data_IF_876913405181
#
_entry.id   IF_876913405181
#
_cell.length_a   1.000
_cell.length_b   1.000
_cell.length_c   1.000
_cell.angle_alpha   90.00
_cell.angle_beta   90.00
_cell.angle_gamma   90.00
#
_symmetry.space_group_name_H-M   'P 1'
#
loop_
_entity.id
_entity.type
_entity.pdbx_description
1 polymer ?
#
# COMPACT_ATOMS: atom_id res chain seq x y z
N UNK A 1 -15.10 -18.20 -2.39
CA UNK A 1 -16.03 -17.25 -1.89
C UNK A 1 -14.89 -16.30 -1.26
N UNK A 2 -14.63 -15.43 -1.41
CA UNK A 2 -13.21 -14.89 -0.94
C UNK A 2 -13.73 -14.31 0.15
N UNK A 3 -12.79 -13.30 1.37
CA UNK A 3 -13.53 -12.62 1.84
C UNK A 3 -13.22 -10.91 1.94
N UNK A 4 -13.78 -9.66 2.48
CA UNK A 4 -13.89 -8.92 2.42
C UNK A 4 -12.28 -8.27 2.16
N UNK A 5 -11.81 -7.45 1.22
CA UNK A 5 -10.44 -6.83 0.65
C UNK A 5 -10.60 -5.69 0.99
N UNK A 6 -9.29 -4.93 1.45
CA UNK A 6 -8.84 -3.59 1.36
C UNK A 6 -9.69 -2.48 0.39
N UNK A 7 -9.80 -3.28 -0.57
CA UNK A 7 -10.36 -2.35 -2.00
C UNK A 7 -12.04 -2.59 -1.79
N UNK A 8 -12.39 -3.28 -0.89
CA UNK A 8 -13.90 -3.39 -0.64
C UNK A 8 -14.62 -1.83 0.23
N UNK A 9 -13.20 -1.38 0.75
CA UNK A 9 -13.15 -0.40 2.47
C UNK A 9 -12.86 0.65 1.93
N UNK A 10 -11.43 1.23 0.67
CA UNK A 10 -10.92 2.05 0.64
C UNK A 10 -10.42 2.05 -0.82
N UNK A 11 -10.42 3.26 -1.08
CA UNK A 11 -9.44 3.48 -3.00
C UNK A 11 -8.28 3.60 -2.43
N UNK A 12 -7.06 3.52 -3.86
CA UNK A 12 -5.64 3.66 -3.09
C UNK A 12 -5.41 4.28 -4.71
N UNK A 13 -4.18 5.19 -4.35
CA UNK A 13 -3.04 5.20 -5.63
C UNK A 13 -1.92 5.06 -5.26
N UNK A 14 -1.38 5.27 -6.45
CA UNK A 14 0.56 4.67 -6.74
C UNK A 14 1.23 6.16 -7.04
N UNK A 15 2.34 6.25 -6.95
CA UNK A 15 2.85 7.30 -7.44
C UNK A 15 4.79 6.96 -7.13
N UNK A 16 5.53 7.56 -8.08
CA UNK A 16 6.99 7.49 -7.47
C UNK A 16 7.99 8.25 -8.01
N UNK A 17 8.91 8.35 -6.95
CA UNK A 17 10.00 9.52 -7.36
C UNK A 17 11.58 8.63 -7.53
N UNK A 18 11.80 8.67 -8.47
CA UNK A 18 13.31 8.06 -8.32
C UNK A 18 13.53 6.59 -7.83
N UNK A 19 13.61 6.16 -7.41
CA UNK A 19 14.18 5.05 -6.83
C UNK A 19 12.88 4.56 -5.04
N UNK A 20 11.82 5.79 -4.99
CA UNK A 20 10.93 5.50 -4.09
C UNK A 20 9.50 5.44 -4.60
N UNK A 21 8.97 4.92 -4.09
CA UNK A 21 7.13 4.10 -4.73
C UNK A 21 6.63 4.84 -3.48
N UNK A 22 5.58 5.59 -4.07
CA UNK A 22 4.81 6.17 -2.71
C UNK A 22 3.41 5.29 -2.99
N UNK A 23 2.63 5.03 -2.39
CA UNK A 23 1.07 4.94 -2.00
C UNK A 23 0.33 5.05 -0.81
N UNK A 24 -0.62 5.86 -1.73
CA UNK A 24 -1.79 6.05 -0.40
C UNK A 24 -2.94 5.84 -0.53
N UNK A 25 -3.17 4.75 0.59
CA UNK A 25 -4.44 4.26 0.77
C UNK A 25 -5.71 5.13 1.63
N UNK A 26 -6.87 5.50 0.76
CA UNK A 26 -8.27 6.25 1.30
C UNK A 26 -9.09 5.69 1.94
N UNK A 27 -9.73 5.19 3.15
CA UNK A 27 -10.87 4.62 3.44
C UNK A 27 -12.25 5.78 3.24
N UNK A 28 -13.12 4.47 2.62
CA UNK A 28 -14.46 5.30 2.52
C UNK A 28 -14.90 6.02 4.09
N UNK A 29 -15.09 5.51 5.27
CA UNK A 29 -15.63 6.30 6.29
C UNK A 29 -14.21 5.62 7.52
N UNK A 30 -14.73 6.25 8.90
CA UNK A 30 -14.38 6.54 9.97
C UNK A 30 -13.92 4.94 10.39
N UNK A 31 -14.68 3.78 9.99
CA UNK A 31 -14.94 2.55 10.57
C UNK A 31 -13.53 1.69 9.58
N UNK A 32 -13.76 2.48 8.45
CA UNK A 32 -12.95 1.31 7.52
C UNK A 32 -11.31 2.30 8.10
N UNK A 33 -11.48 3.46 8.24
CA UNK A 33 -10.09 4.00 8.63
C UNK A 33 -9.40 3.34 10.13
N UNK A 34 -10.23 3.37 11.07
CA UNK A 34 -9.61 2.41 12.21
C UNK A 34 -9.04 0.99 11.68
N UNK A 35 -9.84 0.22 10.99
CA UNK A 35 -9.75 -1.03 10.57
C UNK A 35 -8.54 -1.43 9.77
N UNK A 36 -8.00 -0.09 8.95
CA UNK A 36 -6.93 -0.17 8.09
C UNK A 36 -5.93 0.29 9.02
N UNK A 37 -5.94 1.21 9.85
CA UNK A 37 -5.07 2.04 10.73
C UNK A 37 -4.43 0.91 12.03
N UNK A 38 -5.37 -0.09 12.48
CA UNK A 38 -5.00 -1.04 13.03
C UNK A 38 -4.47 -2.55 12.52
N UNK A 39 -4.70 -2.22 11.27
CA UNK A 39 -4.08 -3.82 10.56
C UNK A 39 -2.98 -3.64 9.20
N UNK A 40 -2.93 -2.60 8.89
CA UNK A 40 -2.45 -2.12 7.26
C UNK A 40 -1.31 -1.80 7.69
N UNK A 41 -0.22 -2.70 8.20
CA UNK A 41 1.32 -2.31 8.82
C UNK A 41 2.52 -1.73 7.57
N UNK A 42 2.96 -1.26 7.73
CA UNK A 42 4.64 -0.87 6.71
C UNK A 42 4.96 -2.16 6.53
N UNK A 43 5.00 -3.16 7.21
CA UNK A 43 6.65 -4.15 7.25
C UNK A 43 5.78 -4.80 6.08
N UNK A 44 4.21 -5.48 6.48
CA UNK A 44 3.55 -6.26 5.33
C UNK A 44 3.53 -5.47 4.11
N UNK A 45 2.89 -4.00 3.99
CA UNK A 45 3.49 -3.56 2.14
C UNK A 45 4.50 -3.48 1.91
N UNK A 46 5.41 -3.47 2.76
CA UNK A 46 7.02 -3.99 2.13
C UNK A 46 7.37 -4.90 1.43
N UNK A 47 7.08 -6.10 2.49
CA UNK A 47 6.98 -7.59 2.03
C UNK A 47 5.89 -8.00 0.74
N UNK A 48 4.90 -7.45 0.81
CA UNK A 48 4.24 -7.57 -0.23
C UNK A 48 4.93 -6.88 -1.48
N UNK A 49 5.43 -5.54 -1.91
CA UNK A 49 6.20 -5.16 -2.42
C UNK A 49 7.41 -6.07 -2.95
N UNK A 50 8.07 -6.49 -2.43
CA UNK A 50 9.50 -6.62 -2.50
C UNK A 50 10.92 -5.26 -2.31
N UNK A 51 10.14 -4.37 -1.17
CA UNK A 51 10.77 -3.08 -1.02
C UNK A 51 11.61 -3.57 0.46
N UNK A 52 12.64 -3.25 0.39
CA UNK A 52 13.61 -3.12 1.75
C UNK A 52 13.32 -2.50 2.90
N UNK A 53 12.15 -1.54 2.67
CA UNK A 53 11.62 -0.90 4.14
C UNK A 53 10.62 -0.18 3.03
N UNK A 54 9.23 0.23 4.10
CA UNK A 54 8.74 0.89 4.22
C UNK A 54 8.41 1.87 5.54
N UNK A 55 7.97 3.17 5.35
CA UNK A 55 7.59 3.68 6.56
C UNK A 55 5.73 4.13 6.19
N UNK A 56 5.28 4.22 7.20
CA UNK A 56 3.54 4.46 7.09
C UNK A 56 3.54 6.09 8.00
N UNK A 57 2.54 6.58 7.35
CA UNK A 57 2.06 7.60 8.05
C UNK A 57 0.97 7.57 8.17
N UNK A 58 0.09 8.11 8.82
CA UNK A 58 -0.94 8.37 9.30
C UNK A 58 -1.94 9.93 9.09
N UNK A 59 -3.17 9.80 8.37
CA UNK A 59 -3.06 10.99 8.32
C UNK A 59 -5.09 10.80 8.22
N UNK A 60 -5.30 11.25 9.95
CA UNK A 60 -6.64 10.86 9.97
C UNK A 60 -7.92 11.76 9.84
N UNK A 61 -7.25 13.13 9.31
CA UNK A 61 -8.04 14.27 9.07
C UNK A 61 -8.71 13.79 7.23
N UNK A 62 -7.99 12.78 6.79
CA UNK A 62 -8.15 12.07 5.41
C UNK A 62 -8.57 10.96 5.02
N UNK A 63 -8.83 10.39 6.45
CA UNK A 63 -8.92 9.15 6.26
C UNK A 63 -7.97 8.69 6.00
N UNK A 64 -6.72 8.49 5.87
CA UNK A 64 -5.48 7.87 5.03
C UNK A 64 -4.51 7.49 5.11
N UNK A 65 -4.01 6.27 4.88
CA UNK A 65 -2.68 5.79 5.03
C UNK A 65 -1.75 6.12 4.20
N UNK A 66 -0.73 6.50 4.23
CA UNK A 66 0.56 6.65 3.48
C UNK A 66 1.74 5.70 3.47
N UNK A 67 2.13 5.31 2.21
CA UNK A 67 3.68 4.29 2.72
C UNK A 67 4.45 4.74 2.00
N UNK A 68 5.95 4.89 2.34
CA UNK A 68 6.81 5.80 1.23
C UNK A 68 7.66 3.78 1.33
N UNK A 69 7.95 3.79 0.19
CA UNK A 69 8.85 2.78 0.09
C UNK A 69 10.08 2.70 -0.90
N UNK A 70 11.33 2.95 -0.09
CA UNK A 70 12.57 3.43 -0.30
C UNK A 70 13.36 2.69 -0.95
N UNK A 71 13.93 2.92 -2.05
CA UNK A 71 14.45 1.45 -2.70
C UNK A 71 13.86 0.99 -3.56
N UNK A 72 12.26 0.87 -3.20
CA UNK A 72 11.53 -0.32 -4.44
C UNK A 72 11.62 -0.44 -5.28
N UNK A 73 12.27 0.45 -6.23
CA UNK A 73 12.14 0.63 -7.60
C UNK A 73 13.76 0.75 -7.96
N UNK A 74 14.48 0.20 -9.51
CA UNK A 74 15.52 0.55 -9.80
C UNK A 74 15.65 1.94 -10.21
N UNK A 75 16.82 2.66 -10.64
CA UNK A 75 17.37 3.70 -10.95
C UNK A 75 17.17 4.11 -12.29
N UNK A 76 16.04 5.12 -12.65
CA UNK A 76 16.29 5.24 -13.99
C UNK A 76 14.77 5.63 -14.55
N UNK A 77 14.43 6.74 -15.91
CA UNK A 77 13.76 7.55 -15.87
C UNK A 77 12.16 6.48 -16.07
N UNK A 78 12.38 5.16 -15.95
CA UNK A 78 11.15 3.97 -16.56
C UNK A 78 11.59 3.11 -15.10
N UNK A 79 11.74 3.51 -13.82
CA UNK A 79 11.85 2.70 -11.89
C UNK A 79 11.11 1.66 -12.00
N UNK A 80 11.72 0.62 -11.85
CA UNK A 80 11.11 -0.76 -12.36
C UNK A 80 11.72 -1.41 -10.91
N UNK A 81 11.29 -2.49 -10.73
CA UNK A 81 11.02 -4.27 -10.28
C UNK A 81 10.39 -5.12 -10.85
N UNK A 82 9.71 -4.25 -12.57
CA UNK A 82 8.56 -4.75 -13.25
C UNK A 82 7.58 -5.57 -12.91
N UNK A 83 6.88 -5.67 -12.95
CA UNK A 83 5.74 -6.65 -13.58
C UNK A 83 4.99 -5.47 -14.91
N UNK A 84 5.80 -5.29 -16.07
CA UNK A 84 5.81 -4.35 -17.24
C UNK A 84 5.93 -2.99 -16.73
N UNK A 85 6.07 -2.54 -18.27
CA UNK A 85 6.41 -0.94 -18.34
C UNK A 85 5.60 -0.19 -17.54
N UNK A 86 6.08 0.16 -16.76
CA UNK A 86 4.92 1.30 -15.60
C UNK A 86 3.99 0.76 -14.64
N UNK A 87 4.55 -0.50 -14.37
CA UNK A 87 4.05 -1.37 -13.29
C UNK A 87 4.02 -0.27 -11.81
N UNK A 88 4.78 0.53 -11.70
CA UNK A 88 4.89 1.39 -10.26
C UNK A 88 3.33 1.96 -10.31
N UNK A 89 2.53 2.63 -11.55
CA UNK A 89 1.63 3.38 -11.65
C UNK A 89 -0.11 2.31 -11.39
N UNK A 90 0.68 0.93 -11.28
CA UNK A 90 -0.40 -0.14 -10.53
C UNK A 90 -0.46 -0.58 -9.82
N UNK A 91 0.94 0.03 -8.98
CA UNK A 91 1.56 -0.82 -7.70
C UNK A 91 0.68 -0.71 -6.20
N UNK A 92 -0.17 -0.09 -6.63
CA UNK A 92 -1.08 0.14 -5.49
C UNK A 92 -2.23 -1.59 -4.96
N UNK A 93 -2.02 -2.09 -6.20
CA UNK A 93 -3.63 -3.26 -6.95
C UNK A 93 -3.23 -4.44 -5.95
N UNK A 94 -1.67 -5.01 -5.50
CA UNK A 94 -1.59 -6.19 -4.76
C UNK A 94 -2.15 -5.42 -3.18
N UNK A 95 -2.49 -4.22 -2.81
CA UNK A 95 -2.52 -3.73 -1.48
C UNK A 95 -3.84 -3.80 -1.16
N UNK A 96 -5.04 -3.07 -2.16
CA UNK A 96 -6.47 -3.35 -2.02
C UNK A 96 -6.74 -4.40 -2.47
N UNK A 97 -6.03 -5.79 -3.14
CA UNK A 97 -6.43 -6.95 -3.10
C UNK A 97 -6.19 -7.67 -2.05
N UNK A 98 -5.56 -7.29 -1.06
CA UNK A 98 -5.83 -7.94 0.47
C UNK A 98 -6.87 -8.08 0.96
N UNK A 99 -7.39 -9.15 1.50
CA UNK A 99 -8.43 -9.48 2.54
C UNK A 99 -8.11 -8.59 4.08
N UNK A 100 -8.90 -8.49 4.87
CA UNK A 100 -8.95 -7.82 5.81
C UNK A 100 -8.48 -9.23 6.93
N UNK A 101 -8.70 -10.84 6.58
CA UNK A 101 -7.94 -11.94 7.46
C UNK A 101 -6.78 -11.52 7.12
N UNK A 102 -5.73 -11.54 5.71
CA UNK A 102 -4.72 -11.06 5.77
C UNK A 102 -4.02 -10.32 6.56
N UNK A 103 -4.34 -8.72 6.84
CA UNK A 103 -3.87 -7.87 7.23
C UNK A 103 -4.28 -7.91 8.60
N UNK A 104 -5.10 -8.57 9.41
CA UNK A 104 -5.39 -8.58 10.50
C UNK A 104 -4.39 -9.74 11.46
N UNK A 105 -3.79 -10.56 10.36
CA UNK A 105 -2.96 -12.63 10.84
C UNK A 105 -1.45 -11.75 11.13
N UNK A 106 -1.02 -10.28 10.66
CA UNK A 106 0.70 -9.98 10.36
C UNK A 106 0.99 -9.38 11.44
N UNK A 107 2.12 -9.93 12.37
CA UNK A 107 2.60 -9.37 13.60
C UNK A 107 2.56 -7.48 13.28
N UNK A 108 1.85 -7.01 14.01
CA UNK A 108 1.93 -5.16 14.54
C UNK A 108 3.34 -4.64 14.19
#
# INVERSE_FOLDING_TARGET
>A
MGGLTVGDIACGRSGDKGTTLDLTVVAADAGAYATLEAHLGAELVAGLLGAPRAVRHEVPGLLALKFVLEGALDAGPWASRRAGMHWQKAAISPVLALTLAEIGAAPA
#
